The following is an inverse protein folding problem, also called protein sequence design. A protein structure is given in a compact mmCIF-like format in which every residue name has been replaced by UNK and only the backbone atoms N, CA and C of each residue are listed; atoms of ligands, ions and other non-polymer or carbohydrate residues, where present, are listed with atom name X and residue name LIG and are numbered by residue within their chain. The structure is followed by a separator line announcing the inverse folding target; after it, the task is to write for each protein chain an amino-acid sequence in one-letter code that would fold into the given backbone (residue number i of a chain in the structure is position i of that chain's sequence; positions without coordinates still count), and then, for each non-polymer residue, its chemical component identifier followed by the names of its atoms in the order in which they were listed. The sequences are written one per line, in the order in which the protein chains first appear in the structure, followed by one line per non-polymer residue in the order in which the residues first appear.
data_IF_094755965296
#
_entry.id   IF_094755965296
#
_cell.length_a   1.000
_cell.length_b   1.000
_cell.length_c   1.000
_cell.angle_alpha   90.00
_cell.angle_beta   90.00
_cell.angle_gamma   90.00
#
_symmetry.space_group_name_H-M   'P 1'
#
loop_
_entity.id
_entity.type
_entity.pdbx_description
1 polymer ?
#
# COMPACT_ATOMS: atom_id res chain seq x y z
N UNK A 1 2.60 -1.44 0.45
CA UNK A 1 3.72 -2.04 0.86
C UNK A 1 4.18 -1.16 1.12
N UNK A 2 5.00 -1.41 2.74
CA UNK A 2 6.01 -0.61 3.21
C UNK A 2 7.56 -1.47 2.72
N UNK A 3 8.60 -0.15 2.69
CA UNK A 3 9.89 -0.39 2.42
C UNK A 3 10.42 -1.61 3.52
N UNK A 4 11.23 -2.65 2.88
CA UNK A 4 12.01 -3.51 4.12
C UNK A 4 13.37 -3.19 4.49
N UNK A 5 13.89 -3.74 5.33
CA UNK A 5 15.01 -3.12 5.89
C UNK A 5 15.92 -3.96 5.04
N UNK A 6 16.92 -4.22 4.73
CA UNK A 6 18.15 -4.33 4.15
C UNK A 6 18.58 -5.63 4.07
N UNK A 7 18.46 -5.97 5.78
CA UNK A 7 18.26 -7.31 5.73
C UNK A 7 17.51 -7.95 5.67
N UNK A 8 15.73 -7.37 5.65
CA UNK A 8 14.84 -8.36 5.02
C UNK A 8 14.83 -8.62 3.56
N UNK A 9 14.79 -7.54 3.08
CA UNK A 9 15.15 -7.42 1.50
C UNK A 9 16.49 -8.45 0.71
N UNK A 10 17.45 -8.46 1.48
CA UNK A 10 18.17 -9.46 1.09
C UNK A 10 17.94 -11.04 1.48
N UNK A 11 17.22 -11.65 2.94
CA UNK A 11 16.97 -12.48 2.84
C UNK A 11 15.33 -13.14 2.16
N UNK A 12 14.70 -12.18 1.76
CA UNK A 12 13.73 -12.28 0.55
C UNK A 12 13.96 -12.40 -0.89
N UNK A 13 15.23 -11.99 -1.17
CA UNK A 13 15.84 -12.30 -2.21
C UNK A 13 17.63 -13.43 -1.83
N UNK A 14 17.33 -14.34 -0.98
CA UNK A 14 18.63 -14.98 -0.96
C UNK A 14 19.33 -15.42 -2.15
N UNK A 15 18.19 -15.96 -3.07
CA UNK A 15 19.10 -16.70 -4.15
C UNK A 15 19.65 -15.43 -5.22
N UNK A 16 18.89 -14.59 -5.02
CA UNK A 16 20.20 -13.31 -5.85
C UNK A 16 21.44 -12.83 -4.87
N UNK A 17 21.48 -12.87 -3.32
CA UNK A 17 21.79 -12.62 -2.86
C UNK A 17 23.80 -13.19 -2.80
N UNK A 18 23.10 -13.58 -3.27
CA UNK A 18 24.41 -14.76 -4.29
C UNK A 18 25.58 -14.38 -5.04
N UNK A 19 24.87 -13.17 -5.79
CA UNK A 19 25.42 -12.89 -7.24
C UNK A 19 26.91 -11.37 -6.59
N UNK A 20 27.82 -11.68 -7.32
CA UNK A 20 28.33 -10.33 -6.67
C UNK A 20 27.77 -8.74 -7.51
N UNK A 21 26.87 -8.41 -8.16
CA UNK A 21 26.13 -7.43 -8.25
C UNK A 21 24.93 -7.29 -7.71
N UNK A 22 24.66 -7.65 -6.63
CA UNK A 22 23.73 -7.62 -6.07
C UNK A 22 24.47 -6.77 -4.60
N UNK A 23 25.70 -7.20 -4.16
CA UNK A 23 26.68 -6.44 -3.09
C UNK A 23 26.43 -4.69 -3.79
N UNK A 24 26.25 -4.44 -4.71
CA UNK A 24 26.42 -2.92 -5.21
C UNK A 24 25.00 -2.10 -5.80
N UNK A 25 24.25 -3.44 -5.76
CA UNK A 25 22.34 -2.87 -6.06
C UNK A 25 21.93 -3.01 -4.08
N UNK A 26 22.38 -3.75 -3.37
CA UNK A 26 22.51 -2.98 -1.47
C UNK A 26 22.90 -2.28 -0.89
N UNK A 27 23.89 -1.46 -1.14
CA UNK A 27 24.81 -0.56 -1.15
C UNK A 27 23.39 0.93 -1.83
N UNK A 28 23.04 0.35 -2.80
CA UNK A 28 22.05 1.49 -3.01
C UNK A 28 20.63 1.50 -2.29
N UNK A 29 20.16 0.46 -2.25
CA UNK A 29 19.02 0.44 -1.35
C UNK A 29 19.12 0.84 0.27
N UNK A 30 20.73 0.47 0.49
CA UNK A 30 20.93 1.23 2.35
C UNK A 30 20.49 3.00 1.86
N UNK A 31 21.18 3.47 1.03
CA UNK A 31 20.99 4.89 0.85
C UNK A 31 19.51 5.43 0.62
N UNK A 32 18.25 4.56 0.13
CA UNK A 32 17.05 4.79 0.22
C UNK A 32 16.87 4.50 1.35
N UNK A 33 16.98 3.12 2.35
CA UNK A 33 16.44 2.96 3.41
C UNK A 33 16.58 4.20 4.50
N UNK A 34 18.27 4.40 4.45
CA UNK A 34 18.18 5.31 5.51
C UNK A 34 17.70 7.07 5.29
N UNK A 35 17.46 7.33 3.52
CA UNK A 35 15.96 8.43 3.04
C UNK A 35 15.00 8.11 3.98
N UNK A 36 14.20 7.07 3.55
CA UNK A 36 13.33 6.15 4.56
C UNK A 36 13.13 6.40 6.14
N UNK A 37 14.34 6.02 6.64
CA UNK A 37 14.52 6.44 8.25
C UNK A 37 14.42 7.72 8.66
N UNK A 38 15.21 8.40 7.93
CA UNK A 38 15.11 10.07 8.31
C UNK A 38 14.24 10.96 8.07
N UNK A 39 13.92 10.63 7.21
CA UNK A 39 12.38 11.42 6.45
C UNK A 39 10.99 10.70 6.32
N UNK A 40 10.78 9.32 6.00
CA UNK A 40 9.67 8.92 5.76
C UNK A 40 9.30 9.05 4.61
N UNK A 41 8.02 8.91 4.04
CA UNK A 41 7.68 8.89 2.96
C UNK A 41 7.72 10.20 2.24
N UNK A 42 8.22 10.65 1.10
CA UNK A 42 8.91 11.95 0.67
C UNK A 42 8.55 11.68 -1.02
N UNK A 43 8.45 12.87 -1.46
CA UNK A 43 8.79 13.10 -3.42
C UNK A 43 9.79 12.28 -3.33
N UNK A 44 10.99 12.87 -2.66
CA UNK A 44 12.73 12.48 -2.83
C UNK A 44 12.85 11.31 -2.75
N UNK A 45 12.13 10.61 -1.43
CA UNK A 45 12.59 9.12 -1.29
C UNK A 45 11.75 8.13 -2.74
N UNK A 46 10.91 8.79 -3.19
CA UNK A 46 10.53 8.11 -4.32
C UNK A 46 11.05 8.51 -5.41
N UNK A 47 11.51 9.44 -5.88
CA UNK A 47 12.59 9.91 -7.07
C UNK A 47 14.09 9.19 -6.72
N UNK A 48 14.57 8.91 -5.38
CA UNK A 48 16.10 8.10 -5.59
C UNK A 48 15.51 7.04 -5.31
N UNK A 49 14.67 6.47 -4.99
CA UNK A 49 14.07 4.96 -5.25
C UNK A 49 14.16 4.49 -7.00
N UNK A 50 13.48 5.51 -7.52
CA UNK A 50 12.91 5.79 -9.06
C UNK A 50 14.64 5.41 -10.09
N UNK A 51 15.29 6.40 -9.18
CA UNK A 51 16.67 6.44 -10.42
C UNK A 51 17.46 5.31 -9.91
N UNK A 52 17.15 4.50 -8.68
CA UNK A 52 18.11 3.45 -8.24
C UNK A 52 17.92 2.52 -9.02
N UNK A 53 16.52 1.90 -9.06
CA UNK A 53 16.04 0.65 -9.41
C UNK A 53 15.10 0.72 -10.78
N UNK A 54 14.27 2.01 -11.24
CA UNK A 54 13.75 1.93 -12.23
C UNK A 54 14.16 2.60 -13.86
N UNK A 55 14.43 3.60 -13.18
CA UNK A 55 15.12 4.87 -14.58
C UNK A 55 15.81 4.40 -15.46
N UNK A 56 16.94 4.24 -14.50
CA UNK A 56 18.23 3.94 -15.18
C UNK A 56 18.39 2.21 -15.47
N UNK A 57 17.48 1.82 -15.23
CA UNK A 57 17.44 0.27 -15.12
C UNK A 57 16.96 -0.30 -16.78
N UNK A 58 17.66 -1.15 -17.44
CA UNK A 58 17.28 -1.22 -18.66
C UNK A 58 16.07 -2.45 -18.30
N UNK A 59 15.79 -3.27 -17.56
CA UNK A 59 15.47 -4.01 -16.94
C UNK A 59 14.63 -4.27 -16.03
N UNK A 60 14.40 -3.05 -15.25
CA UNK A 60 13.51 -3.10 -13.39
C UNK A 60 12.95 -4.45 -13.69
N UNK A 61 13.16 -4.69 -11.99
CA UNK A 61 12.04 -5.98 -11.70
C UNK A 61 10.70 -5.41 -10.94
N UNK A 62 10.00 -6.62 -11.39
CA UNK A 62 8.12 -6.28 -11.01
C UNK A 62 8.11 -5.68 -9.48
N UNK A 63 8.72 -6.08 -8.38
CA UNK A 63 8.97 -5.99 -7.09
C UNK A 63 9.12 -4.57 -7.26
N UNK A 64 10.61 -3.67 -7.90
CA UNK A 64 10.99 -2.65 -7.39
C UNK A 64 9.76 -1.66 -7.90
N UNK A 65 8.82 -2.00 -9.29
CA UNK A 65 7.90 -1.15 -10.16
C UNK A 65 6.68 -1.52 -8.91
N UNK A 66 6.40 -2.55 -8.23
CA UNK A 66 5.28 -2.30 -7.70
C UNK A 66 5.49 -1.70 -6.27
N UNK A 67 7.01 -1.85 -5.88
CA UNK A 67 7.17 -1.26 -4.82
C UNK A 67 7.19 0.80 -4.68
N UNK A 68 7.75 0.99 -5.75
CA UNK A 68 7.62 2.53 -6.43
C UNK A 68 6.31 3.24 -6.23
N UNK A 69 5.17 2.50 -7.42
CA UNK A 69 4.17 2.81 -7.19
C UNK A 69 3.26 2.88 -5.70
N UNK A 70 3.31 1.61 -4.78
CA UNK A 70 2.82 1.71 -3.34
C UNK A 70 3.84 2.94 -2.83
N UNK A 71 5.06 3.41 -3.10
CA UNK A 71 5.88 4.86 -2.41
C UNK A 71 4.92 6.02 -2.92
N UNK A 72 4.25 6.39 -4.39
CA UNK A 72 3.75 7.02 -4.27
C UNK A 72 2.65 7.23 -3.98
N UNK A 73 1.91 5.49 -3.98
CA UNK A 73 0.40 6.21 -3.15
C UNK A 73 0.41 6.71 -1.77
N UNK A 74 1.55 6.16 -1.13
CA UNK A 74 1.47 6.70 0.23
C UNK A 74 2.11 8.58 0.53
N UNK A 75 2.12 9.07 -0.47
CA UNK A 75 1.94 10.24 -0.66
C UNK A 75 1.19 11.00 -1.40
N UNK A 76 0.11 10.58 -1.37
CA UNK A 76 -0.99 10.88 -2.78
C UNK A 76 -1.05 11.33 -3.81
N UNK A 77 0.60 10.93 -4.39
CA UNK A 77 0.44 11.21 -5.98
C UNK A 77 0.30 10.01 -6.77
N UNK A 78 -1.12 10.16 -6.87
CA UNK A 78 -1.27 8.14 -8.04
C UNK A 78 -1.62 8.54 -9.40
N UNK A 79 -0.97 9.69 -9.84
CA UNK A 79 -0.64 10.01 -11.01
C UNK A 79 0.55 9.34 -11.52
N UNK A 80 1.91 9.61 -11.02
CA UNK A 80 3.14 8.79 -10.68
C UNK A 80 2.74 7.40 -10.78
N UNK A 81 2.18 6.87 -9.21
CA UNK A 81 2.06 5.42 -9.23
C UNK A 81 1.18 4.97 -10.45
N UNK A 82 0.58 5.37 -11.07
CA UNK A 82 -0.33 4.79 -12.44
C UNK A 82 1.09 4.93 -13.82
N UNK A 83 1.66 5.70 -13.85
CA UNK A 83 3.28 5.59 -14.75
C UNK A 83 3.40 4.23 -14.60
N UNK A 84 3.93 3.99 -13.13
CA UNK A 84 4.93 3.17 -12.83
C UNK A 84 4.24 1.61 -13.16
N UNK A 85 2.81 1.63 -12.81
CA UNK A 85 1.95 0.17 -12.80
C UNK A 85 1.56 0.35 -14.45
N UNK A 86 1.48 0.85 -15.22
CA UNK A 86 1.60 0.73 -16.64
C UNK A 86 2.75 0.02 -17.66
N UNK A 87 3.77 0.02 -16.67
CA UNK A 87 4.73 -0.49 -16.97
C UNK A 87 4.96 -2.04 -16.57
N UNK A 88 3.71 -2.21 -16.38
CA UNK A 88 3.68 -3.79 -16.29
C UNK A 88 1.77 -4.73 -16.72
N UNK A 89 1.07 -3.40 -17.63
CA UNK A 89 -0.18 -4.03 -18.24
C UNK A 89 0.22 -5.18 -18.89
N UNK A 90 1.33 -4.90 -19.87
CA UNK A 90 1.59 -6.26 -20.74
C UNK A 90 2.44 -7.35 -20.64
N UNK A 91 2.93 -7.45 -19.50
CA UNK A 91 3.96 -8.49 -18.38
C UNK A 91 3.22 -9.96 -18.27
N UNK A 92 3.83 -10.94 -18.44
CA UNK A 92 3.27 -11.69 -17.97
C UNK A 92 4.17 -12.06 -16.31
N UNK A 93 3.24 -11.72 -15.32
CA UNK A 93 3.91 -11.61 -14.28
C UNK A 93 3.73 -13.20 -13.23
N UNK A 94 4.40 -13.92 -12.51
CA UNK A 94 4.36 -14.89 -11.87
C UNK A 94 3.17 -14.62 -10.84
N UNK A 95 2.93 -15.46 -10.23
CA UNK A 95 1.79 -15.47 -8.84
C UNK A 95 1.83 -14.34 -7.35
N UNK A 96 3.10 -14.31 -7.22
CA UNK A 96 3.05 -12.71 -6.53
C UNK A 96 3.17 -11.74 -7.00
N UNK A 97 3.75 -12.15 -8.08
CA UNK A 97 3.92 -10.41 -8.92
C UNK A 97 2.81 -10.04 -8.89
N UNK A 98 1.75 -11.31 -9.58
CA UNK A 98 0.15 -10.56 -9.92
C UNK A 98 -0.45 -10.24 -8.74
N UNK A 99 -0.24 -11.01 -7.49
CA UNK A 99 -1.14 -10.53 -6.71
C UNK A 99 -0.72 -9.09 -6.28
N UNK A 100 0.68 -8.82 -6.02
CA UNK A 100 1.11 -7.47 -5.52
C UNK A 100 0.41 -6.41 -6.50
N UNK A 101 0.81 -6.89 -7.36
CA UNK A 101 0.30 -5.28 -8.97
C UNK A 101 -1.11 -5.26 -8.98
N UNK A 102 -2.27 -6.66 -8.75
CA UNK A 102 -3.43 -6.48 -9.31
C UNK A 102 -4.31 -5.53 -7.84
N UNK A 103 -3.54 -5.57 -6.62
CA UNK A 103 -3.62 -4.93 -4.87
C UNK A 103 -3.48 -3.46 -5.86
N UNK A 104 -2.12 -2.86 -5.99
CA UNK A 104 -1.81 -1.92 -6.32
C UNK A 104 -2.61 -0.70 -7.45
N UNK A 105 -2.89 -1.64 -8.54
CA UNK A 105 -3.77 -0.94 -9.48
C UNK A 105 -5.59 -1.13 -9.03
N UNK A 106 -6.02 -1.72 -8.48
CA UNK A 106 -7.20 -1.62 -8.30
C UNK A 106 -7.32 -0.72 -7.13
N UNK A 107 -6.04 -0.18 -5.96
CA UNK A 107 -5.88 0.83 -5.17
C UNK A 107 -5.63 2.42 -6.01
N UNK A 108 -4.71 2.10 -6.78
CA UNK A 108 -4.63 3.57 -8.01
C UNK A 108 -6.01 3.72 -8.45
N UNK A 109 -6.78 3.11 -9.48
CA UNK A 109 -7.62 3.42 -10.01
C UNK A 109 -8.89 3.69 -9.42
N UNK A 110 -9.18 3.41 -8.09
CA UNK A 110 -10.18 3.48 -7.20
C UNK A 110 -9.70 5.08 -6.69
N UNK A 111 -8.71 5.88 -6.42
CA UNK A 111 -7.93 6.67 -5.86
C UNK A 111 -8.36 8.00 -6.75
N UNK A 112 -8.19 7.23 -8.02
CA UNK A 112 -7.57 8.35 -9.57
C UNK A 112 -9.26 8.90 -9.44
N UNK A 113 -10.32 8.11 -8.91
CA UNK A 113 -11.92 8.17 -9.08
C UNK A 113 -11.96 7.62 -10.39
N UNK A 114 -11.23 6.65 -11.28
CA UNK A 114 -11.38 5.76 -12.03
C UNK A 114 -12.52 4.57 -11.79
N UNK A 115 -14.03 4.61 -11.43
CA UNK A 115 -14.34 3.97 -10.41
C UNK A 115 -14.57 2.73 -11.36
N UNK A 116 -14.77 2.79 -12.63
CA UNK A 116 -15.41 1.61 -13.72
C UNK A 116 -14.14 0.74 -13.95
N UNK A 117 -12.90 1.65 -14.46
CA UNK A 117 -11.64 0.91 -14.45
C UNK A 117 -11.09 -0.07 -13.58
N UNK A 118 -11.42 0.82 -12.45
CA UNK A 118 -11.11 -0.05 -11.14
C UNK A 118 -12.16 -1.73 -11.05
N UNK A 119 -13.68 -1.37 -11.19
CA UNK A 119 -14.54 -2.48 -10.90
C UNK A 119 -14.29 -3.39 -12.03
N UNK A 120 -13.94 -2.98 -13.50
CA UNK A 120 -13.75 -4.09 -14.54
C UNK A 120 -12.63 -4.98 -14.16
N UNK A 121 -11.18 -4.55 -13.79
CA UNK A 121 -10.16 -4.73 -13.50
C UNK A 121 -10.57 -5.72 -12.20
N UNK A 122 -11.17 -5.66 -11.30
CA UNK A 122 -11.40 -5.94 -10.13
C UNK A 122 -12.01 -7.26 -10.68
N UNK A 123 -13.23 -7.12 -11.38
CA UNK A 123 -13.93 -8.16 -12.07
C UNK A 123 -13.18 -9.61 -12.86
N UNK A 124 -12.41 -9.02 -13.35
CA UNK A 124 -11.50 -10.09 -14.30
C UNK A 124 -10.38 -10.70 -13.66
N UNK A 125 -10.60 -9.95 -12.17
CA UNK A 125 -9.19 -10.81 -11.09
C UNK A 125 -9.53 -10.98 -9.91
N UNK A 126 -10.73 -11.16 -9.92
CA UNK A 126 -11.01 -11.70 -8.47
C UNK A 126 -11.01 -13.11 -8.43
N UNK A 127 -11.54 -13.84 -9.11
CA UNK A 127 -11.22 -15.29 -8.81
C UNK A 127 -9.92 -15.62 -8.39
N UNK A 128 -8.70 -14.96 -9.28
CA UNK A 128 -7.04 -14.90 -8.74
C UNK A 128 -7.03 -14.46 -7.32
N UNK A 129 -7.40 -13.58 -6.89
CA UNK A 129 -7.24 -12.85 -5.95
C UNK A 129 -7.49 -13.68 -4.65
N UNK A 130 -8.72 -13.50 -4.78
CA UNK A 130 -9.14 -14.66 -3.48
C UNK A 130 -8.56 -15.89 -3.65
N UNK A 131 -8.71 -16.48 -4.24
CA UNK A 131 -7.97 -18.34 -4.06
C UNK A 131 -6.39 -17.75 -4.14
N UNK A 132 -5.91 -16.53 -4.14
CA UNK A 132 -4.12 -16.77 -4.54
C UNK A 132 -3.69 -15.99 -2.71
N UNK A 133 -5.01 -15.25 -2.24
CA UNK A 133 -4.97 -14.73 -0.77
C UNK A 133 -5.15 -15.70 0.27
N UNK A 134 -5.42 -17.11 -0.01
CA UNK A 134 -6.01 -18.00 1.21
C UNK A 134 -4.40 -18.87 1.25
N UNK A 135 -3.36 -18.31 0.49
CA UNK A 135 -1.63 -18.83 0.93
C UNK A 135 -0.84 -17.92 1.71
N UNK A 136 -1.76 -16.44 1.56
CA UNK A 136 -1.12 -15.11 2.31
C UNK A 136 -1.21 -14.93 3.83
N UNK A 137 -0.09 -14.29 3.77
CA UNK A 137 -0.14 -13.61 5.61
C UNK A 137 -1.58 -12.76 5.62
N UNK A 138 -1.56 -12.84 6.83
CA UNK A 138 -3.20 -11.94 7.41
C UNK A 138 -3.14 -10.68 6.49
N UNK A 139 -1.99 -9.90 7.30
CA UNK A 139 -1.64 -8.90 6.21
C UNK A 139 -2.21 -8.39 4.43
N UNK A 140 -1.21 -9.89 4.27
CA UNK A 140 -1.61 -9.45 2.67
C UNK A 140 -2.94 -9.97 1.86
N UNK A 141 -3.71 -10.32 3.06
CA UNK A 141 -4.96 -10.38 2.49
C UNK A 141 -5.48 -9.40 3.29
N UNK A 142 -5.22 -8.22 4.17
CA UNK A 142 -5.38 -7.19 4.57
C UNK A 142 -5.33 -6.05 3.32
N UNK A 143 -4.18 -6.06 3.04
CA UNK A 143 -4.24 -5.13 1.46
C UNK A 143 -4.84 -5.66 0.51
N UNK A 144 -5.74 -6.54 0.27
CA UNK A 144 -6.71 -7.15 -0.97
C UNK A 144 -7.57 -6.66 -0.34
N UNK A 145 -8.49 -6.87 0.66
CA UNK A 145 -9.48 -6.22 1.34
C UNK A 145 -9.55 -5.17 1.17
N UNK A 146 -8.59 -3.94 1.95
CA UNK A 146 -8.52 -2.86 1.64
C UNK A 146 -8.97 -2.15 -0.09
N UNK A 147 -8.16 -2.81 -0.94
CA UNK A 147 -8.12 -2.38 -2.30
C UNK A 147 -9.09 -2.73 -2.76
N UNK A 148 -10.00 -4.16 -2.68
CA UNK A 148 -11.67 -4.02 -3.32
C UNK A 148 -12.43 -3.13 -2.45
N UNK A 149 -12.70 -2.71 -0.80
CA UNK A 149 -12.98 -1.86 -0.18
C UNK A 149 -13.00 -0.34 -1.13
N UNK A 150 -12.00 -0.19 -1.22
CA UNK A 150 -11.80 1.39 -1.85
C UNK A 150 -12.29 1.21 -3.40
N UNK A 151 -12.40 0.04 -4.33
CA UNK A 151 -13.46 0.08 -5.76
C UNK A 151 -14.56 0.18 -5.30
N UNK A 152 -15.64 -0.29 -3.89
CA UNK A 152 -16.46 -0.58 -3.84
C UNK A 152 -16.96 1.16 -3.38
N UNK A 153 -15.92 1.70 -2.54
CA UNK A 153 -16.31 2.81 -2.13
C UNK A 153 -16.43 3.99 -3.62
N UNK A 154 -15.14 3.90 -4.45
CA UNK A 154 -14.86 4.73 -6.02
C UNK A 154 -16.44 4.39 -6.47
N UNK A 155 -17.35 3.41 -6.22
CA UNK A 155 -17.96 3.32 -7.05
C UNK A 155 -19.53 3.22 -6.22
N UNK A 156 -19.31 3.82 -5.19
CA UNK A 156 -20.49 4.31 -3.83
C UNK A 156 -21.07 3.54 -2.94
N UNK A 157 -20.87 2.40 -3.10
CA UNK A 157 -21.15 0.87 -2.82
C UNK A 157 -20.67 1.03 -1.10
N UNK A 158 -20.80 2.50 -0.01
CA UNK A 158 -20.16 2.24 0.85
C UNK A 158 -20.83 1.02 1.83
N UNK A 159 -21.90 0.49 2.22
CA UNK A 159 -22.07 -0.53 3.17
C UNK A 159 -21.26 -1.76 2.71
N UNK A 160 -20.85 -1.79 1.51
CA UNK A 160 -20.22 -2.85 0.93
C UNK A 160 -18.62 -3.18 1.32
N UNK A 161 -18.53 -1.56 0.78
CA UNK A 161 -17.06 -1.50 0.67
C UNK A 161 -16.32 -1.26 2.81
N UNK A 162 -17.60 -1.28 3.42
CA UNK A 162 -17.11 -1.67 4.91
C UNK A 162 -17.47 -2.64 4.99
N UNK A 163 -18.58 -3.47 4.34
CA UNK A 163 -18.09 -5.34 5.11
C UNK A 163 -17.53 -6.10 4.76
N UNK A 164 -16.53 -5.88 3.65
CA UNK A 164 -14.84 -5.97 3.00
C UNK A 164 -13.86 -5.70 4.04
N UNK A 165 -14.25 -4.55 4.99
CA UNK A 165 -12.82 -3.86 5.98
C UNK A 165 -13.31 -5.21 7.91
N UNK A 166 -14.57 -5.78 7.36
CA UNK A 166 -15.01 -6.79 8.51
C UNK A 166 -14.58 -8.20 8.21
N UNK A 167 -13.06 -8.31 7.70
CA UNK A 167 -13.26 -9.83 6.97
C UNK A 167 -12.24 -10.56 8.15
N UNK A 168 -12.77 -10.29 9.26
CA UNK A 168 -12.20 -10.63 11.29
C UNK A 168 -10.65 -10.19 11.16
N UNK A 169 -10.06 -9.51 10.60
CA UNK A 169 -8.38 -9.39 11.14
C UNK A 169 -8.53 -9.19 12.72
N UNK A 170 -7.66 -9.38 13.18
CA UNK A 170 -7.09 -9.54 15.00
C UNK A 170 -5.93 -8.59 15.06
N UNK A 171 -5.87 -8.03 15.68
CA UNK A 171 -4.20 -7.53 16.18
C UNK A 171 -3.52 -8.29 16.15
N UNK A 172 -2.44 -7.97 15.10
CA UNK A 172 -0.18 -9.12 15.20
C UNK A 172 0.41 -8.54 15.91
N UNK A 173 0.00 -7.20 16.92
CA UNK A 173 1.12 -6.71 17.66
C UNK A 173 0.82 -5.47 18.45
N UNK A 174 1.64 -5.26 19.30
CA UNK A 174 1.49 -3.79 19.79
C UNK A 174 1.19 -2.70 18.77
N UNK A 175 2.03 -2.64 17.39
CA UNK A 175 1.79 -1.35 16.92
C UNK A 175 1.60 -2.00 15.42
N UNK A 176 0.38 -2.64 15.64
CA UNK A 176 -0.32 -3.17 13.98
C UNK A 176 0.02 -1.72 13.17
N UNK A 177 0.21 -1.48 12.24
CA UNK A 177 0.46 -0.22 11.42
C UNK A 177 -0.93 -0.95 10.28
N UNK A 178 -1.19 -2.12 9.86
CA UNK A 178 -2.24 -2.73 8.83
C UNK A 178 -3.27 -2.31 9.62
N UNK A 179 -3.72 -2.78 10.78
CA UNK A 179 -4.79 -2.66 11.33
C UNK A 179 -5.33 -1.11 11.73
N UNK A 180 -4.44 -0.26 11.86
CA UNK A 180 -4.56 1.32 11.38
C UNK A 180 -4.37 1.73 10.37
N UNK A 181 -4.46 1.19 9.03
CA UNK A 181 -4.78 1.40 8.22
C UNK A 181 -6.10 0.89 7.57
N UNK A 182 -6.25 -0.33 8.03
CA UNK A 182 -7.72 -0.56 8.09
C UNK A 182 -9.13 0.32 8.83
N UNK A 183 -8.64 1.12 9.96
CA UNK A 183 -9.03 1.91 10.35
C UNK A 183 -9.11 3.37 9.78
N UNK A 184 -7.88 3.70 9.22
CA UNK A 184 -7.75 5.31 8.44
C UNK A 184 -8.78 5.00 6.62
N UNK A 185 -8.71 3.97 6.50
CA UNK A 185 -9.88 3.65 5.16
C UNK A 185 -11.25 3.56 5.71
N UNK A 186 -11.36 3.09 6.48
CA UNK A 186 -13.10 3.03 6.69
C UNK A 186 -13.09 4.42 7.09
N UNK A 187 -12.49 5.34 8.43
CA UNK A 187 -12.60 6.95 8.36
C UNK A 187 -12.86 7.19 6.71
N UNK A 188 -12.00 7.13 5.76
CA UNK A 188 -12.10 7.43 4.40
C UNK A 188 -13.35 7.14 3.69
N UNK A 189 -13.64 5.95 4.28
CA UNK A 189 -15.28 5.51 3.49
C UNK A 189 -16.54 6.43 4.12
N UNK A 190 -16.55 6.30 5.52
CA UNK A 190 -17.38 7.24 5.75
C UNK A 190 -17.37 8.98 5.42
N UNK A 191 -16.38 8.95 5.07
CA UNK A 191 -15.86 10.62 4.68
C UNK A 191 -16.33 11.11 3.08
N UNK A 192 -16.15 10.01 2.57
CA UNK A 192 -16.54 9.80 1.11
C UNK A 192 -18.44 9.51 0.94
N UNK A 193 -18.50 9.20 2.05
CA UNK A 193 -20.38 8.62 2.01
C UNK A 193 -21.21 9.87 2.67
N UNK A 194 -20.09 10.96 3.31
CA UNK A 194 -20.99 11.93 3.86
C UNK A 194 -21.59 11.62 5.12
N UNK A 195 -21.76 10.54 5.99
CA UNK A 195 -22.07 9.89 7.12
C UNK A 195 -21.40 10.74 8.61
N UNK A 196 -21.85 11.82 8.55
CA UNK A 196 -21.30 12.87 9.63
C UNK A 196 -20.82 12.03 11.07
N UNK A 197 -22.16 11.54 11.35
CA UNK A 197 -22.09 10.71 12.95
C UNK A 197 -21.15 9.48 12.47
N UNK A 198 -21.30 8.36 12.24
CA UNK A 198 -20.09 7.38 11.57
C UNK A 198 -18.83 8.00 11.64
N UNK A 199 -18.48 8.60 10.48
CA UNK A 199 -17.22 9.65 10.34
C UNK A 199 -16.59 9.81 11.99
N UNK A 200 -17.04 10.80 12.63
CA UNK A 200 -17.02 11.08 14.06
C UNK A 200 -16.72 9.82 14.84
N UNK A 201 -17.28 9.00 14.87
CA UNK A 201 -17.26 7.85 15.48
C UNK A 201 -15.65 6.78 15.08
N UNK A 202 -15.43 6.62 13.34
CA UNK A 202 -15.18 6.20 13.03
C UNK A 202 -13.09 6.91 13.18
N UNK A 203 -13.24 7.90 13.18
CA UNK A 203 -11.81 8.84 13.28
C UNK A 203 -11.41 8.67 14.73
N UNK A 204 -12.47 8.56 15.61
CA UNK A 204 -11.62 8.13 17.42
C UNK A 204 -11.71 7.06 17.13
N UNK A 205 -11.85 6.07 16.67
CA UNK A 205 -11.26 4.82 16.73
C UNK A 205 -10.21 4.77 16.19
N UNK A 206 -9.67 4.91 14.87
CA UNK A 206 -8.37 5.36 14.55
C UNK A 206 -7.40 6.09 14.88
N UNK A 207 -7.77 6.95 16.06
CA UNK A 207 -7.05 7.79 17.01
C UNK A 207 -6.80 7.20 18.08
N UNK A 208 -7.76 6.30 18.56
CA UNK A 208 -7.27 5.47 19.85
C UNK A 208 -6.35 4.49 19.67
N UNK A 209 -6.88 3.98 17.92
CA UNK A 209 -5.64 2.39 17.52
C UNK A 209 -4.51 3.23 17.64
N UNK A 210 -4.56 4.17 17.12
CA UNK A 210 -2.74 4.87 17.22
C UNK A 210 -2.57 5.48 18.51
N UNK A 211 -3.15 5.78 18.98
CA UNK A 211 -2.30 5.67 21.02
C UNK A 211 -2.29 4.24 21.32
N UNK A 212 -2.66 3.51 21.12
CA UNK A 212 -2.03 2.20 21.65
C UNK A 212 -0.37 2.10 21.06
N UNK A 213 0.19 2.53 20.11
CA UNK A 213 1.47 2.38 19.79
C UNK A 213 2.54 2.68 20.99
N UNK A 214 3.28 1.68 21.58
CA UNK A 214 3.68 1.91 22.55
C UNK A 214 5.20 2.78 22.05
N UNK A 215 6.36 2.38 21.01
CA UNK A 215 6.95 2.47 20.42
C UNK A 215 7.10 2.60 18.93
N UNK A 216 7.28 4.11 18.32
CA UNK A 216 7.27 3.62 16.62
C UNK A 216 8.72 3.79 16.68
N UNK A 217 8.64 2.70 15.37
CA UNK A 217 9.89 2.57 14.77
C UNK A 217 10.86 3.71 14.16
N UNK A 218 10.22 4.29 13.37
CA UNK A 218 10.58 5.68 12.92
C UNK A 218 9.80 7.02 13.93
N UNK A 219 10.84 7.86 13.92
CA UNK A 219 10.24 9.02 14.26
C UNK A 219 9.23 9.55 13.56
N UNK A 220 9.25 9.38 12.11
CA UNK A 220 8.27 10.24 11.87
C UNK A 220 7.03 9.59 11.80
N UNK A 221 6.93 8.22 11.75
CA UNK A 221 5.72 6.95 11.87
C UNK A 221 4.40 7.90 12.38
N UNK A 222 4.79 8.37 13.87
CA UNK A 222 3.42 8.94 14.56
C UNK A 222 2.90 9.93 13.86
N UNK A 223 3.63 11.03 13.22
CA UNK A 223 3.25 12.37 12.99
C UNK A 223 2.20 11.66 11.36
N UNK A 224 3.58 10.66 10.35
CA UNK A 224 2.13 10.75 9.33
C UNK A 224 1.26 9.52 9.26
N UNK A 225 1.10 9.02 10.43
CA UNK A 225 -0.78 8.70 9.94
C UNK A 225 -1.60 9.52 11.16
N UNK A 226 -0.77 10.46 12.01
CA UNK A 226 -2.05 11.63 12.90
C UNK A 226 -2.23 12.06 10.88
N UNK A 227 -1.21 12.56 10.41
CA UNK A 227 -1.91 13.34 9.09
C UNK A 227 -2.79 12.57 8.20
N UNK A 228 -2.33 10.89 7.70
CA UNK A 228 -2.99 10.31 7.20
C UNK A 228 -4.78 10.26 7.48
N UNK A 229 -5.08 10.27 9.35
CA UNK A 229 -6.23 10.02 9.51
C UNK A 229 -7.19 11.51 9.26
N UNK A 230 -6.41 12.37 9.29
CA UNK A 230 -7.11 13.95 9.05
C UNK A 230 -7.06 13.90 7.57
N UNK A 231 -6.18 13.66 6.63
CA UNK A 231 -6.75 13.38 4.83
C UNK A 231 -7.45 12.95 4.62
N UNK A 232 -7.88 11.92 5.55
CA UNK A 232 -8.72 10.25 4.78
C UNK A 232 -10.30 11.00 5.50
N UNK A 233 -10.61 11.90 7.07
CA UNK A 233 -11.58 12.40 7.45
C UNK A 233 -12.18 13.60 6.24
N UNK A 234 -11.07 13.99 5.39
CA UNK A 234 -11.29 15.12 4.49
C UNK A 234 -11.21 14.37 3.22
N UNK A 235 -11.64 13.07 2.96
CA UNK A 235 -12.17 12.44 1.35
C UNK A 235 -10.44 12.62 0.80
N UNK A 236 -9.40 12.42 1.35
CA UNK A 236 -8.08 12.58 0.87
C UNK A 236 -7.39 11.12 1.30
N UNK A 237 -7.07 10.02 0.72
CA UNK A 237 -6.30 8.70 0.67
C UNK A 237 -5.18 8.14 -0.17
#
# INVERSE_FOLDING_TARGET
MTMLSPLERKKNNFAKSLLPSYAAEIKKYDEVYTSFVDYGYTKELCELYADNFINDVKKPAVEDIVQIASLYDKIHDNKSAAFYLDMLSDKKLSGDEKFAYCIEVIKNESKLGHWRDAEDFRTEHINFLQNYAQKKSIQQQADMYIALALADCAAKHYPQALKLLNFGYKPQGRNDEKLLEIFITVVYIYACWGDEEDLEGAVINAVSCLKLFKDFEFGWSKKYYEKRIIDASNGIL
#
